data_IF_230763736104
#
_entry.id   IF_230763736104
#
_cell.length_a   1.000
_cell.length_b   1.000
_cell.length_c   1.000
_cell.angle_alpha   90.00
_cell.angle_beta   90.00
_cell.angle_gamma   90.00
#
_symmetry.space_group_name_H-M   'P 1'
#
loop_
_entity.id
_entity.type
_entity.pdbx_description
1 polymer ?
#
# COMPACT_ATOMS: atom_id res chain seq x y z
N UNK A 1 16.79 12.61 -27.64
CA UNK A 1 18.73 12.02 -26.87
C UNK A 1 18.38 10.61 -26.17
N UNK A 2 19.06 9.94 -26.73
CA UNK A 2 18.99 8.55 -25.67
C UNK A 2 20.86 8.51 -24.79
N UNK A 3 20.61 8.87 -23.60
CA UNK A 3 21.35 8.51 -22.87
C UNK A 3 21.52 7.08 -22.13
N UNK A 4 22.87 7.04 -22.53
CA UNK A 4 23.58 5.77 -22.05
C UNK A 4 22.85 5.35 -20.63
N UNK A 5 22.61 4.28 -20.63
CA UNK A 5 22.36 3.37 -18.89
C UNK A 5 23.78 2.95 -18.66
N UNK A 6 24.86 2.98 -18.83
CA UNK A 6 26.40 2.71 -18.77
C UNK A 6 27.18 3.45 -17.59
N UNK A 7 26.28 4.57 -17.32
CA UNK A 7 26.85 5.17 -16.34
C UNK A 7 26.36 5.70 -14.90
N UNK A 8 24.82 4.88 -14.67
CA UNK A 8 24.38 4.99 -13.60
C UNK A 8 24.77 3.75 -12.28
N UNK A 9 25.65 3.05 -12.83
CA UNK A 9 26.19 1.69 -12.50
C UNK A 9 27.27 1.85 -11.42
N UNK A 10 28.71 3.17 -11.86
CA UNK A 10 29.76 3.22 -11.10
C UNK A 10 29.42 3.99 -10.00
N UNK A 11 28.10 5.02 -9.37
CA UNK A 11 28.12 5.55 -7.96
C UNK A 11 27.50 4.49 -7.03
N UNK A 12 27.67 3.28 -7.06
CA UNK A 12 26.91 1.98 -5.98
C UNK A 12 28.08 1.22 -5.91
N UNK A 13 29.33 1.07 -6.53
CA UNK A 13 30.33 0.20 -5.92
C UNK A 13 31.78 0.56 -5.68
N UNK A 14 31.86 2.00 -5.25
CA UNK A 14 32.82 2.33 -4.54
C UNK A 14 33.00 2.35 -2.36
N UNK A 15 31.59 1.99 -2.03
CA UNK A 15 31.60 1.76 -0.98
C UNK A 15 31.95 1.07 0.12
N UNK A 16 32.61 -0.52 -0.52
CA UNK A 16 32.74 -1.19 0.14
C UNK A 16 34.16 -1.66 -0.38
N UNK A 17 35.13 -1.21 0.31
CA UNK A 17 36.76 -2.12 0.59
C UNK A 17 36.96 -1.93 2.20
N UNK A 18 37.78 -2.85 2.43
CA UNK A 18 37.78 -2.87 4.21
C UNK A 18 39.57 -3.10 4.55
N UNK A 19 39.46 -2.84 5.60
CA UNK A 19 40.67 -3.25 7.02
C UNK A 19 42.02 -3.49 6.49
N UNK A 20 42.47 -3.60 7.66
CA UNK A 20 43.07 -3.68 8.79
C UNK A 20 43.77 -3.31 10.13
N UNK A 21 43.34 -3.55 11.20
CA UNK A 21 43.80 -3.54 12.71
C UNK A 21 45.09 -2.60 13.00
N UNK A 22 45.17 -1.74 14.30
CA UNK A 22 45.82 -1.73 15.25
C UNK A 22 45.64 -1.46 16.82
N UNK A 23 46.54 -1.99 17.81
CA UNK A 23 45.63 -2.19 19.28
C UNK A 23 46.03 -0.84 20.16
N UNK A 24 45.27 -0.38 20.97
CA UNK A 24 46.02 -0.21 22.45
C UNK A 24 44.10 -0.11 23.05
N UNK A 25 44.40 -0.96 24.72
CA UNK A 25 43.54 -1.01 25.59
C UNK A 25 43.57 0.72 26.28
N UNK A 26 42.06 1.60 26.41
CA UNK A 26 42.19 1.98 27.71
C UNK A 26 40.66 2.15 28.21
N UNK A 27 40.47 1.68 29.60
CA UNK A 27 38.85 1.84 30.18
C UNK A 27 38.69 2.96 30.43
N UNK A 28 37.42 3.13 30.18
CA UNK A 28 36.51 4.35 30.60
C UNK A 28 34.84 4.27 30.08
N UNK A 29 34.19 3.89 30.61
CA UNK A 29 32.84 3.81 30.76
C UNK A 29 32.24 5.31 29.87
N UNK A 30 31.42 5.05 28.69
CA UNK A 30 30.85 5.84 28.19
C UNK A 30 28.89 5.54 27.81
N UNK A 31 28.35 6.20 28.06
CA UNK A 31 27.12 6.37 27.69
C UNK A 31 26.60 6.15 26.38
N UNK A 32 26.19 5.10 25.90
CA UNK A 32 25.61 4.83 24.59
C UNK A 32 24.19 6.01 24.14
N UNK A 33 24.80 6.92 23.44
CA UNK A 33 23.80 8.30 23.18
C UNK A 33 23.39 7.77 21.97
N UNK A 34 22.39 6.98 21.94
CA UNK A 34 21.70 6.04 20.91
C UNK A 34 20.53 7.45 19.59
N UNK A 35 20.89 8.61 20.26
CA UNK A 35 19.86 9.72 19.46
C UNK A 35 20.77 10.10 18.00
N UNK A 36 21.95 9.60 17.62
CA UNK A 36 22.74 9.86 16.32
C UNK A 36 22.16 8.88 15.40
N UNK A 37 22.30 7.60 15.77
CA UNK A 37 21.37 6.49 14.68
C UNK A 37 20.26 6.53 14.32
N UNK A 38 19.41 6.96 15.25
CA UNK A 38 18.02 7.08 14.62
C UNK A 38 17.55 8.48 13.63
N UNK A 39 17.98 9.42 13.72
CA UNK A 39 18.09 10.51 12.90
C UNK A 39 18.82 10.31 11.51
N UNK A 40 19.77 9.19 11.31
CA UNK A 40 20.29 9.05 9.93
C UNK A 40 19.72 7.62 9.48
N UNK A 41 18.95 7.32 10.11
CA UNK A 41 17.86 6.15 9.33
C UNK A 41 16.89 7.11 9.40
N UNK A 42 16.37 7.81 10.27
CA UNK A 42 15.16 9.10 9.80
C UNK A 42 15.13 9.94 9.01
N UNK A 43 15.93 10.48 8.36
CA UNK A 43 16.88 11.62 6.95
C UNK A 43 16.65 10.26 5.57
N UNK A 44 17.27 9.48 6.06
CA UNK A 44 17.43 8.42 4.93
C UNK A 44 16.07 7.88 4.47
N UNK A 45 15.01 7.58 5.35
CA UNK A 45 13.73 7.40 5.18
C UNK A 45 12.88 8.29 4.13
N UNK A 46 13.03 9.48 4.79
CA UNK A 46 12.67 10.79 4.41
C UNK A 46 13.07 11.13 2.89
N UNK A 47 14.39 10.50 2.69
CA UNK A 47 15.14 11.19 1.30
C UNK A 47 14.25 9.94 0.13
N UNK A 48 14.30 8.87 0.92
CA UNK A 48 13.39 7.88 0.32
C UNK A 48 12.51 7.70 -0.76
N UNK A 49 11.30 8.72 0.68
CA UNK A 49 10.20 8.88 0.03
C UNK A 49 9.98 10.15 -0.82
N UNK A 50 10.69 10.95 -0.60
CA UNK A 50 10.74 12.21 -1.84
C UNK A 50 11.21 11.87 -2.86
N UNK A 51 12.23 11.11 -2.94
CA UNK A 51 12.64 10.33 -4.33
C UNK A 51 12.13 9.14 -5.31
N UNK A 52 11.09 8.71 -3.84
CA UNK A 52 10.21 8.16 -4.80
C UNK A 52 8.92 8.62 -5.32
N UNK A 53 8.49 9.77 -4.48
CA UNK A 53 7.51 10.43 -5.13
C UNK A 53 7.91 11.33 -6.24
N UNK A 54 9.07 11.72 -6.33
CA UNK A 54 9.86 12.37 -7.80
C UNK A 54 9.42 11.02 -9.03
N UNK A 55 10.03 9.95 -8.58
CA UNK A 55 10.11 9.39 -9.52
C UNK A 55 8.66 8.44 -10.34
N UNK A 56 8.18 8.91 -9.06
CA UNK A 56 6.29 9.07 -9.86
C UNK A 56 5.85 10.05 -10.72
N UNK A 57 6.40 11.06 -10.76
CA UNK A 57 5.91 12.08 -11.74
C UNK A 57 6.80 12.13 -13.05
N UNK A 58 7.92 11.25 -12.81
CA UNK A 58 8.65 11.39 -14.19
C UNK A 58 8.66 9.69 -15.58
N UNK A 59 7.38 8.78 -14.44
CA UNK A 59 7.39 7.96 -15.00
C UNK A 59 5.97 7.87 -15.56
N UNK A 60 5.04 7.17 -16.52
CA UNK A 60 3.60 7.03 -16.57
C UNK A 60 2.84 5.82 -15.65
N UNK A 61 2.93 6.22 -14.01
CA UNK A 61 2.53 5.62 -13.11
C UNK A 61 1.33 5.33 -13.45
N UNK A 62 1.17 3.71 -12.85
CA UNK A 62 0.16 2.93 -12.92
C UNK A 62 -0.60 3.45 -12.50
N UNK A 63 -1.77 3.64 -12.05
CA UNK A 63 -3.11 4.47 -11.48
C UNK A 63 -4.09 3.54 -11.67
N UNK A 64 -4.44 3.72 -10.01
CA UNK A 64 -5.49 2.50 -9.72
C UNK A 64 -6.47 3.15 -8.96
N UNK A 65 -7.67 2.67 -9.06
CA UNK A 65 -8.65 3.37 -8.11
C UNK A 65 -9.55 2.40 -7.30
N UNK A 66 -10.03 2.84 -6.23
CA UNK A 66 -10.34 1.84 -5.06
C UNK A 66 -11.38 2.22 -4.43
N UNK A 67 -12.86 1.79 -4.35
CA UNK A 67 -13.32 2.50 -3.16
C UNK A 67 -14.44 0.89 -2.98
N UNK A 68 -14.75 1.38 -1.56
CA UNK A 68 -15.67 0.17 -0.77
C UNK A 68 -16.55 0.71 -0.51
N UNK A 69 -18.20 0.40 -0.73
CA UNK A 69 -19.57 0.81 -0.23
C UNK A 69 -20.54 -0.29 0.78
N UNK A 70 -21.11 0.10 1.27
CA UNK A 70 -21.80 -0.56 2.35
C UNK A 70 -23.05 0.00 2.25
N UNK A 71 -24.55 -0.85 1.99
CA UNK A 71 -25.53 -0.40 2.29
C UNK A 71 -25.70 -0.93 3.82
N UNK A 72 -26.72 0.06 4.50
CA UNK A 72 -27.24 -0.21 5.89
C UNK A 72 -26.14 -0.42 6.76
N UNK A 73 -24.79 -0.08 6.79
CA UNK A 73 -23.86 0.18 7.33
C UNK A 73 -24.19 -0.21 8.90
N UNK A 74 -23.53 -0.78 9.65
CA UNK A 74 -23.88 -1.17 11.23
C UNK A 74 -24.99 -1.46 11.73
N UNK A 75 -26.13 -2.43 10.57
CA UNK A 75 -27.07 -3.09 10.53
C UNK A 75 -26.94 -4.74 10.68
N UNK A 76 -27.63 -5.41 11.05
CA UNK A 76 -27.31 -6.60 11.01
C UNK A 76 -27.77 -6.98 9.16
N UNK A 77 -28.43 -6.78 8.60
CA UNK A 77 -28.93 -6.54 7.37
C UNK A 77 -27.58 -6.15 6.03
N UNK A 78 -26.69 -5.84 6.92
CA UNK A 78 -25.78 -4.64 6.20
C UNK A 78 -25.09 -5.44 5.43
N UNK A 79 -25.14 -5.32 3.90
CA UNK A 79 -23.93 -5.79 2.54
C UNK A 79 -22.85 -5.23 2.18
N UNK A 80 -21.88 -5.44 1.86
CA UNK A 80 -20.64 -5.09 1.11
C UNK A 80 -20.17 -4.91 0.57
N UNK A 81 -19.43 -4.69 -0.58
CA UNK A 81 -18.78 -4.55 -1.85
C UNK A 81 -17.98 -3.38 -2.08
N UNK A 82 -16.86 -3.79 -2.90
CA UNK A 82 -15.64 -3.44 -3.31
C UNK A 82 -15.20 -3.42 -4.56
N UNK A 83 -14.66 -2.39 -4.75
CA UNK A 83 -14.47 -1.72 -6.39
C UNK A 83 -13.16 -1.59 -6.50
N UNK A 84 -12.47 -1.69 -7.68
CA UNK A 84 -10.97 -1.79 -8.16
C UNK A 84 -10.89 -1.55 -9.70
N UNK A 85 -11.10 -0.27 -9.73
CA UNK A 85 -10.73 0.48 -11.62
C UNK A 85 -9.35 0.55 -11.51
N UNK A 86 -8.81 -0.04 -12.29
CA UNK A 86 -7.51 0.82 -13.01
C UNK A 86 -7.29 0.47 -14.07
N UNK A 87 -7.06 2.03 -14.53
CA UNK A 87 -7.03 2.88 -15.55
C UNK A 87 -7.11 2.07 -17.08
N UNK A 88 -7.55 2.58 -17.95
CA UNK A 88 -7.71 2.02 -19.37
C UNK A 88 -6.77 1.53 -19.92
N UNK A 89 -5.55 2.76 -19.72
CA UNK A 89 -3.91 2.64 -20.49
C UNK A 89 -3.31 1.37 -19.66
N UNK A 90 -3.52 0.86 -18.39
CA UNK A 90 -2.91 -0.67 -17.72
C UNK A 90 -3.50 -1.12 -18.51
N UNK A 91 -4.45 -2.08 -19.24
CA UNK A 91 -4.89 -2.99 -20.05
C UNK A 91 -5.75 -4.17 -19.10
N UNK A 92 -5.35 -3.47 -17.60
CA UNK A 92 -5.75 -5.00 -16.71
C UNK A 92 -7.20 -4.69 -16.39
N UNK A 93 -7.47 -5.53 -16.05
CA UNK A 93 -9.20 -5.60 -15.62
C UNK A 93 -9.57 -5.25 -14.21
N UNK A 94 -10.50 -4.40 -14.25
CA UNK A 94 -11.26 -3.53 -13.11
C UNK A 94 -11.93 -4.88 -12.17
N UNK A 95 -12.25 -4.89 -11.07
CA UNK A 95 -12.84 -5.88 -10.14
C UNK A 95 -14.22 -5.35 -9.81
N UNK A 96 -15.07 -5.38 -9.20
CA UNK A 96 -16.17 -5.53 -8.69
C UNK A 96 -16.69 -6.96 -7.99
N UNK A 97 -16.72 -7.23 -6.79
CA UNK A 97 -16.96 -8.20 -6.14
C UNK A 97 -17.91 -7.77 -4.69
N UNK A 98 -17.99 -8.69 -4.07
CA UNK A 98 -19.30 -8.57 -2.83
C UNK A 98 -17.59 -8.60 -1.53
N UNK A 99 -18.44 -8.08 -0.32
CA UNK A 99 -17.23 -8.79 0.46
C UNK A 99 -17.54 -9.71 1.38
N UNK A 100 -16.75 -10.40 1.31
CA UNK A 100 -16.33 -11.97 1.69
C UNK A 100 -16.90 -12.35 3.76
N UNK A 101 -17.26 -12.67 3.81
CA UNK A 101 -17.46 -12.85 5.29
C UNK A 101 -18.19 -12.45 6.42
N UNK A 102 -18.83 -12.34 7.38
CA UNK A 102 -19.90 -12.01 8.50
C UNK A 102 -19.76 -11.16 8.70
N UNK A 103 -18.72 -10.12 8.83
CA UNK A 103 -18.67 -8.74 9.10
C UNK A 103 -18.62 -7.65 8.04
N UNK A 104 -19.94 -6.99 7.68
CA UNK A 104 -20.26 -6.54 6.10
C UNK A 104 -20.41 -4.97 6.98
N UNK A 105 -19.25 -4.08 6.86
CA UNK A 105 -18.80 -2.86 6.60
C UNK A 105 -17.99 -2.19 6.01
N UNK A 106 -18.33 -0.46 5.73
CA UNK A 106 -18.03 0.49 4.95
C UNK A 106 -16.36 0.23 4.75
N UNK A 107 -16.05 0.02 6.40
CA UNK A 107 -14.22 0.34 6.73
C UNK A 107 -13.57 -1.05 5.84
N UNK A 108 -13.96 -1.81 5.89
CA UNK A 108 -14.11 -3.54 5.50
C UNK A 108 -14.05 -4.01 3.95
N UNK A 109 -15.01 -3.00 3.69
CA UNK A 109 -15.15 -2.74 2.02
C UNK A 109 -13.85 -1.98 1.59
N UNK A 110 -13.54 -1.44 1.88
CA UNK A 110 -12.64 0.26 1.45
C UNK A 110 -11.42 -0.64 1.29
N UNK A 111 -10.46 -1.27 2.47
CA UNK A 111 -9.76 -1.84 2.63
C UNK A 111 -9.64 -3.03 1.68
N UNK A 112 -10.44 -3.58 1.67
CA UNK A 112 -10.44 -5.31 0.98
C UNK A 112 -10.10 -4.43 -0.51
N UNK A 113 -10.84 -3.04 -1.23
CA UNK A 113 -10.58 -2.82 -2.59
C UNK A 113 -9.04 -2.65 -2.56
N UNK A 114 -7.98 -2.14 -1.47
CA UNK A 114 -6.95 -1.70 -1.86
C UNK A 114 -5.88 -2.66 -2.01
N UNK A 115 -6.39 -4.13 -0.67
CA UNK A 115 -5.67 -5.12 -0.75
C UNK A 115 -5.80 -6.04 -1.99
N UNK A 116 -6.59 -5.91 -3.21
CA UNK A 116 -7.29 -6.86 -3.72
C UNK A 116 -6.69 -6.23 -5.46
N UNK A 117 -6.47 -4.54 -5.24
CA UNK A 117 -5.87 -3.95 -6.08
C UNK A 117 -3.92 -4.50 -6.15
N UNK A 118 -3.58 -4.80 -4.78
CA UNK A 118 -2.19 -5.14 -4.41
C UNK A 118 -2.27 -6.65 -4.75
N UNK A 119 -3.21 -7.17 -4.53
CA UNK A 119 -2.69 -9.03 -4.33
C UNK A 119 -2.78 -8.58 -6.70
N UNK A 120 -3.62 -8.03 -7.24
CA UNK A 120 -3.44 -8.12 -8.32
C UNK A 120 -2.53 -7.44 -9.22
N UNK A 121 -1.37 -6.84 -9.01
CA UNK A 121 -0.42 -6.11 -8.96
C UNK A 121 0.62 -6.70 -8.79
N UNK A 122 0.98 -7.85 -7.39
CA UNK A 122 1.66 -8.68 -7.29
C UNK A 122 1.84 -10.24 -7.90
N UNK A 123 0.45 -10.44 -8.96
CA UNK A 123 0.58 -11.17 -9.47
C UNK A 123 0.97 -11.00 -10.27
N UNK A 124 0.84 -10.42 -11.25
CA UNK A 124 1.02 -9.66 -12.28
C UNK A 124 2.88 -9.73 -12.48
N UNK A 125 3.49 -9.20 -11.88
CA UNK A 125 4.46 -9.16 -11.27
C UNK A 125 5.82 -10.90 -11.14
N UNK A 126 4.57 -11.42 -10.76
CA UNK A 126 5.42 -12.82 -10.76
C UNK A 126 5.15 -13.29 -12.28
N UNK A 127 3.73 -13.01 -13.00
CA UNK A 127 3.72 -13.67 -14.65
C UNK A 127 4.54 -12.84 -15.62
N UNK A 128 4.78 -11.70 -15.44
CA UNK A 128 6.17 -11.08 -16.99
C UNK A 128 7.33 -11.21 -16.09
N UNK A 129 7.96 -11.86 -17.50
CA UNK A 129 9.43 -11.90 -16.84
C UNK A 129 10.30 -10.88 -18.01
N UNK A 130 9.85 -9.90 -18.58
CA UNK A 130 9.70 -9.30 -19.32
C UNK A 130 9.75 -7.93 -19.20
N UNK A 131 11.14 -7.18 -18.52
CA UNK A 131 11.81 -6.32 -17.59
C UNK A 131 11.70 -5.01 -17.56
N UNK A 132 10.62 -4.59 -18.88
CA UNK A 132 10.10 -3.03 -19.05
C UNK A 132 8.91 -2.88 -18.20
N UNK A 133 7.90 -3.63 -18.34
CA UNK A 133 6.74 -3.21 -17.48
C UNK A 133 6.72 -3.64 -15.82
N UNK A 134 7.50 -3.86 -15.36
CA UNK A 134 7.86 -4.29 -14.11
C UNK A 134 8.33 -3.75 -12.95
N UNK A 135 8.63 -2.48 -14.02
CA UNK A 135 9.16 -1.06 -13.23
C UNK A 135 8.17 0.01 -12.82
N UNK A 136 7.19 0.19 -13.80
CA UNK A 136 6.63 1.64 -13.36
C UNK A 136 5.94 2.09 -12.23
N UNK A 137 5.94 3.34 -11.99
CA UNK A 137 5.39 3.06 -10.52
C UNK A 137 3.85 2.86 -10.26
N UNK A 138 3.25 2.85 -9.06
CA UNK A 138 2.03 2.66 -8.73
C UNK A 138 1.36 3.22 -8.46
N UNK A 139 0.69 4.17 -8.41
CA UNK A 139 -0.40 5.45 -7.80
C UNK A 139 -1.63 4.72 -7.44
N UNK A 140 -1.66 4.71 -6.30
CA UNK A 140 -3.25 4.10 -5.73
C UNK A 140 -4.08 5.31 -5.07
N UNK A 141 -5.50 5.23 -5.61
CA UNK A 141 -6.20 6.23 -5.55
C UNK A 141 -7.24 5.81 -4.38
N UNK A 142 -7.48 6.05 -3.46
CA UNK A 142 -8.74 6.08 -2.37
C UNK A 142 -9.26 6.97 -1.98
N UNK A 143 -10.48 6.96 -1.80
CA UNK A 143 -11.44 7.99 -0.91
C UNK A 143 -11.42 7.61 0.62
N UNK A 144 -11.30 6.42 1.21
CA UNK A 144 -10.83 5.80 2.44
C UNK A 144 -9.76 6.45 3.30
N UNK A 145 -10.34 7.71 4.19
CA UNK A 145 -9.12 8.29 5.24
C UNK A 145 -8.94 7.43 6.27
N UNK A 146 -9.31 6.14 6.29
CA UNK A 146 -9.34 5.71 7.76
C UNK A 146 -8.36 4.51 6.67
N UNK A 147 -8.39 3.98 5.63
CA UNK A 147 -7.70 3.15 5.20
C UNK A 147 -6.39 3.59 4.82
N UNK A 148 -6.39 4.75 4.13
CA UNK A 148 -4.85 5.85 3.71
C UNK A 148 -4.13 5.93 4.83
N UNK A 149 -4.74 7.36 6.14
CA UNK A 149 -4.10 7.33 7.21
C UNK A 149 -3.81 6.35 8.28
N UNK A 150 -4.50 5.41 8.04
CA UNK A 150 -4.41 4.30 9.11
C UNK A 150 -3.27 2.97 8.97
N UNK A 151 -2.81 2.79 7.31
CA UNK A 151 -1.67 2.32 7.06
C UNK A 151 -0.24 3.21 6.97
N UNK A 152 -0.63 4.67 7.05
CA UNK A 152 0.67 5.87 7.16
C UNK A 152 0.76 6.14 8.47
N UNK A 153 -0.10 5.83 9.56
CA UNK A 153 0.20 6.45 10.39
C UNK A 153 -0.16 5.64 11.89
N UNK A 154 -1.34 4.62 11.93
CA UNK A 154 -1.98 3.76 12.97
C UNK A 154 -0.81 2.53 12.55
N UNK A 155 -1.09 1.40 11.35
CA UNK A 155 -0.16 0.40 11.59
C UNK A 155 1.42 0.03 11.92
N UNK A 156 1.99 1.39 12.07
CA UNK A 156 3.61 1.44 12.21
C UNK A 156 3.74 0.95 13.85
N UNK A 157 2.66 2.09 14.42
CA UNK A 157 2.42 2.07 16.00
C UNK A 157 1.86 0.58 16.65
N UNK A 158 0.60 -0.37 15.87
CA UNK A 158 0.38 -1.15 15.87
C UNK A 158 0.89 -2.51 16.05
N UNK A 159 1.68 -2.24 15.22
CA UNK A 159 2.91 -3.66 14.71
C UNK A 159 3.77 -3.58 16.43
N UNK A 160 4.53 -2.66 17.02
CA UNK A 160 5.21 -2.20 17.94
C UNK A 160 4.74 -2.66 19.44
N UNK A 161 3.52 -2.11 19.64
CA UNK A 161 2.21 -2.58 20.20
C UNK A 161 1.53 -3.94 20.22
N UNK A 162 1.81 -4.81 19.57
CA UNK A 162 1.08 -6.32 19.46
C UNK A 162 -0.56 -6.13 19.41
N UNK A 163 -0.72 -4.73 18.01
CA UNK A 163 -2.24 -4.71 17.85
C UNK A 163 -3.17 -4.16 18.74
N UNK A 164 -2.72 -3.47 19.94
CA UNK A 164 -3.52 -2.81 20.52
C UNK A 164 -3.74 -1.23 20.56
N UNK A 165 -4.79 -0.88 20.59
CA UNK A 165 -4.78 0.19 20.93
C UNK A 165 -4.20 1.45 22.04
N UNK A 166 -4.32 2.52 22.00
CA UNK A 166 -4.10 3.62 23.38
C UNK A 166 -4.51 3.08 24.37
N UNK A 167 -6.02 2.44 24.20
CA UNK A 167 -6.95 1.65 25.26
C UNK A 167 -6.42 -0.14 25.63
N UNK A 168 -5.51 0.18 25.18
CA UNK A 168 -5.23 -1.53 25.16
C UNK A 168 -6.39 -2.18 24.66
N UNK A 169 -7.51 -2.12 24.20
CA UNK A 169 -8.20 -2.98 23.62
C UNK A 169 -7.43 -3.32 22.03
N UNK A 170 -7.62 -4.95 21.71
CA UNK A 170 -7.80 -5.34 20.09
C UNK A 170 -7.66 -4.11 19.35
N UNK A 171 -7.37 -4.15 18.13
CA UNK A 171 -7.23 -3.54 17.02
C UNK A 171 -8.50 -4.03 16.22
N UNK A 172 -9.56 -3.12 15.80
CA UNK A 172 -10.49 -3.26 15.10
C UNK A 172 -10.03 -3.82 13.67
N UNK A 173 -10.55 -4.94 12.91
CA UNK A 173 -9.80 -5.22 11.60
C UNK A 173 -8.29 -5.75 11.14
N UNK A 174 -7.90 -5.75 12.20
CA UNK A 174 -6.71 -5.97 12.52
C UNK A 174 -6.21 -7.34 11.42
N UNK A 175 -7.04 -8.46 11.19
CA UNK A 175 -7.10 -9.40 10.25
C UNK A 175 -6.65 -8.50 8.92
N UNK A 176 -7.34 -7.73 8.17
CA UNK A 176 -7.36 -6.80 7.29
C UNK A 176 -6.17 -5.84 7.18
N UNK A 177 -5.85 -4.95 8.11
CA UNK A 177 -4.76 -4.14 8.61
C UNK A 177 -3.57 -5.11 7.82
N UNK A 178 -3.14 -6.15 8.63
CA UNK A 178 -2.15 -7.31 8.24
C UNK A 178 -2.09 -7.81 7.54
N UNK A 179 -3.04 -7.99 6.61
CA UNK A 179 -2.82 -8.78 5.11
C UNK A 179 -2.63 -7.30 4.61
N UNK A 180 -2.87 -5.46 4.01
CA UNK A 180 -2.99 -5.17 3.68
C UNK A 180 -0.90 -4.45 3.61
N UNK A 181 -0.86 -4.40 5.02
CA UNK A 181 0.47 -3.99 5.29
C UNK A 181 1.20 -5.18 4.68
N UNK A 182 1.26 -6.53 4.62
CA UNK A 182 1.94 -7.43 4.14
C UNK A 182 1.80 -7.22 2.43
N UNK A 183 0.43 -7.21 2.09
CA UNK A 183 0.71 -6.73 0.29
C UNK A 183 1.42 -5.55 -0.02
N UNK A 184 1.31 -4.43 0.62
CA UNK A 184 1.75 -3.34 0.39
C UNK A 184 3.00 -3.44 0.48
N UNK A 185 3.56 -3.86 1.36
CA UNK A 185 5.28 -4.27 2.13
C UNK A 185 6.01 -4.84 0.77
N UNK A 186 5.33 -6.24 0.06
CA UNK A 186 5.69 -7.14 -0.38
C UNK A 186 5.86 -6.25 -1.85
N UNK A 187 4.53 -5.73 -2.69
CA UNK A 187 4.75 -4.53 -3.46
C UNK A 187 6.41 -3.56 -3.78
N UNK A 188 5.74 -2.77 -2.46
CA UNK A 188 7.18 -1.89 -2.58
C UNK A 188 8.10 -2.15 -2.23
N UNK A 189 8.71 -3.43 -2.39
CA UNK A 189 10.08 -4.14 -2.41
C UNK A 189 10.09 -4.33 -4.04
N UNK A 190 9.39 -4.28 -4.53
CA UNK A 190 9.16 -4.82 -6.52
C UNK A 190 9.25 -3.36 -7.37
N UNK A 191 8.71 -2.34 -6.81
CA UNK A 191 8.30 -1.13 -7.71
C UNK A 191 8.09 0.02 -6.47
N UNK A 192 7.86 1.55 -7.03
CA UNK A 192 7.59 2.45 -5.84
C UNK A 192 5.65 2.10 -6.00
N UNK A 193 5.29 2.57 -4.98
CA UNK A 193 3.87 2.65 -5.07
C UNK A 193 3.64 3.40 -3.91
N UNK A 194 3.07 4.51 -4.31
CA UNK A 194 1.97 5.13 -3.53
C UNK A 194 0.59 4.92 -3.06
N UNK A 195 0.30 5.49 -1.82
CA UNK A 195 -1.18 4.92 -1.49
C UNK A 195 -1.46 6.52 -1.08
N UNK A 196 -2.15 7.38 -2.06
CA UNK A 196 -2.71 8.23 -1.93
C UNK A 196 -4.26 8.84 -1.40
N UNK A 197 -4.80 9.36 -0.67
CA UNK A 197 -6.01 9.88 -0.79
C UNK A 197 -6.05 10.71 -1.37
N UNK A 198 -7.72 10.81 -1.89
CA UNK A 198 -8.91 11.37 -2.49
C UNK A 198 -10.17 11.96 -2.13
N UNK A 199 -10.32 13.18 -2.48
CA UNK A 199 -11.68 13.37 -2.23
C UNK A 199 -13.07 12.25 -2.51
N UNK A 200 -13.68 11.66 -1.84
CA UNK A 200 -14.95 10.93 -2.79
C UNK A 200 -15.75 12.11 -3.65
N UNK A 201 -16.63 11.42 -4.54
CA UNK A 201 -17.68 12.19 -5.08
C UNK A 201 -17.56 13.79 -5.58
N UNK A 202 -16.16 14.12 -5.98
CA UNK A 202 -15.78 15.37 -6.40
C UNK A 202 -15.36 15.27 -7.71
N UNK A 203 -16.10 14.96 -8.30
CA UNK A 203 -15.95 14.49 -9.71
C UNK A 203 -14.72 14.14 -10.38
N UNK A 204 -14.43 13.03 -9.89
CA UNK A 204 -12.68 12.16 -9.99
C UNK A 204 -13.58 11.37 -10.95
N UNK A 205 -13.21 11.22 -12.30
CA UNK A 205 -14.37 10.26 -13.10
C UNK A 205 -13.20 8.48 -12.52
N UNK A 206 -12.52 8.05 -12.28
CA UNK A 206 -11.85 7.10 -11.45
C UNK A 206 -12.26 6.50 -10.21
N UNK A 207 -12.59 7.52 -9.43
CA UNK A 207 -12.95 7.37 -8.30
C UNK A 207 -14.16 6.93 -8.21
N UNK A 208 -15.57 7.64 -9.07
CA UNK A 208 -16.97 7.48 -9.71
C UNK A 208 -16.53 5.90 -10.57
N UNK A 209 -16.15 5.77 -11.30
CA UNK A 209 -15.77 4.43 -11.54
C UNK A 209 -15.48 3.33 -10.69
N UNK A 210 -14.54 3.74 -9.43
CA UNK A 210 -14.36 2.57 -8.50
C UNK A 210 -15.88 2.39 -7.47
N UNK A 211 -16.52 3.35 -7.17
CA UNK A 211 -17.93 3.22 -6.39
C UNK A 211 -19.22 2.50 -7.38
N UNK A 212 -18.89 2.75 -8.68
CA UNK A 212 -19.72 2.11 -9.40
C UNK A 212 -19.62 0.47 -9.11
N UNK A 213 -18.44 0.54 -9.18
CA UNK A 213 -18.02 -1.16 -9.04
C UNK A 213 -18.03 -1.75 -7.52
N UNK A 214 -17.81 -1.10 -6.68
CA UNK A 214 -18.30 -1.55 -5.19
C UNK A 214 -19.76 -1.81 -5.23
N UNK A 215 -20.46 -0.84 -5.50
CA UNK A 215 -22.29 -0.86 -5.77
C UNK A 215 -22.67 -1.61 -6.07
N UNK A 216 -22.11 -2.75 -7.81
CA UNK A 216 -22.30 -3.24 -8.00
C UNK A 216 -21.62 -5.24 -7.67
N UNK A 217 -21.02 -4.68 -6.83
CA UNK A 217 -20.28 -5.63 -6.18
C UNK A 217 -20.90 -5.88 -4.58
N UNK A 218 -22.06 -5.37 -4.46
CA UNK A 218 -22.96 -5.21 -3.25
C UNK A 218 -24.29 -6.50 -3.64
N UNK A 219 -24.55 -6.01 -5.20
CA UNK A 219 -25.49 -6.66 -6.03
C UNK A 219 -25.19 -7.55 -5.83
N UNK A 220 -23.97 -8.54 -6.37
CA UNK A 220 -23.72 -9.64 -6.76
C UNK A 220 -23.84 -10.56 -5.54
N UNK A 221 -23.47 -9.85 -4.64
CA UNK A 221 -24.09 -10.56 -3.02
C UNK A 221 -25.58 -11.17 -3.05
N UNK A 222 -26.55 -9.77 -3.35
CA UNK A 222 -27.72 -10.64 -3.38
C UNK A 222 -28.29 -11.84 -4.30
N UNK A 223 -27.49 -11.64 -5.51
CA UNK A 223 -27.76 -12.71 -6.63
C UNK A 223 -27.19 -14.23 -6.27
N UNK A 224 -26.02 -14.39 -4.82
CA UNK A 224 -25.51 -15.52 -4.88
C UNK A 224 -26.36 -16.08 -3.53
N UNK A 225 -26.72 -17.03 -4.44
CA UNK A 225 -28.01 -18.54 -3.59
C UNK A 225 -26.86 -18.67 -2.35
N UNK A 226 -27.93 -18.33 -0.97
CA UNK A 226 -27.77 -18.93 0.49
C UNK A 226 -26.75 -20.68 -0.05
N UNK A 227 -25.71 -20.56 0.23
CA UNK A 227 -25.29 -21.46 0.55
C UNK A 227 -26.00 -22.28 1.84
N UNK A 228 -26.96 -22.77 1.65
CA UNK A 228 -27.23 -23.51 3.30
C UNK A 228 -26.49 -24.69 3.55
#
# INVERSE_FOLDING_TARGET
LVINLGEALEILQKASGGSPWDSKRRTGEREFSSKSSQAKVDKRIEADTEVQATLLDQTEALTVFTDGACESNGRDTALAGYGVYFHSSTGIESISRPLEGEIQTNQRAEMMAVISALDVLLALNQTQNDGASLVSPVLILSDSRYTVTGIKEWVPNWKKNNWQTSNRNPVKNKDLWVRLDKSLTNLRRLRPVELRWVKGHSGNPGNEKADQLAVRGIHMQRLTPLRR
#
